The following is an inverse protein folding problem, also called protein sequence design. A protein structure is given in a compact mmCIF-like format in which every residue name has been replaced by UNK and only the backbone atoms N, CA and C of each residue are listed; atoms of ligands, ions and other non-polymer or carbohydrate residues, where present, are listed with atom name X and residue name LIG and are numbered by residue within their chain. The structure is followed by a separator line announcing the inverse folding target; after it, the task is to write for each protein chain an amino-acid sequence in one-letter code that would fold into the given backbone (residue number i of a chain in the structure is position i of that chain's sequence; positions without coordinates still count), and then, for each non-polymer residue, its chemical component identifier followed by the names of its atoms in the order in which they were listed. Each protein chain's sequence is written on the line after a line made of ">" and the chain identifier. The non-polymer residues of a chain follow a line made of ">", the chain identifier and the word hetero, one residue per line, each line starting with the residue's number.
data_IF_878705345546
#
_entry.id   IF_878705345546
#
_cell.length_a   1.000
_cell.length_b   1.000
_cell.length_c   1.000
_cell.angle_alpha   90.00
_cell.angle_beta   90.00
_cell.angle_gamma   90.00
#
_symmetry.space_group_name_H-M   'P 1'
#
loop_
_entity.id
_entity.type
_entity.pdbx_description
1 polymer ?
#
# COMPACT_ATOMS: atom_id res chain seq x y z
N UNK A 1 3.45 0.20 -6.32
CA UNK A 1 4.16 1.59 -5.95
C UNK A 1 3.43 1.89 -4.76
N UNK A 2 4.12 2.63 -3.98
CA UNK A 2 3.65 2.77 -2.21
C UNK A 2 3.86 4.91 -2.05
N UNK A 3 2.67 4.94 -1.78
CA UNK A 3 2.86 6.32 -1.35
C UNK A 3 3.11 7.03 -0.14
N UNK A 4 3.20 8.19 0.09
CA UNK A 4 3.58 8.60 1.11
C UNK A 4 2.32 8.41 2.45
N UNK A 5 2.58 8.23 3.61
CA UNK A 5 1.62 8.17 4.79
C UNK A 5 0.53 9.01 4.51
N UNK A 6 0.97 10.42 4.73
CA UNK A 6 -0.38 11.08 4.60
C UNK A 6 -1.00 11.50 2.88
N UNK A 7 -0.17 11.78 2.41
CA UNK A 7 -0.19 12.05 0.97
C UNK A 7 -0.75 11.11 -0.03
N UNK A 8 -0.40 9.93 0.32
CA UNK A 8 -0.74 8.74 -0.44
C UNK A 8 -0.23 8.82 -2.04
N UNK A 9 -0.55 8.21 -2.70
CA UNK A 9 -0.19 8.45 -4.57
C UNK A 9 -0.86 8.83 -5.27
N UNK A 10 -0.18 9.72 -5.78
CA UNK A 10 -0.36 11.04 -6.83
C UNK A 10 -1.14 10.33 -8.34
N UNK A 11 -2.32 11.16 -7.92
CA UNK A 11 -3.36 10.97 -8.83
C UNK A 11 -2.94 10.54 -10.30
N UNK A 12 -1.84 10.96 -11.30
CA UNK A 12 -1.39 10.42 -11.91
C UNK A 12 -0.97 8.73 -12.22
N UNK A 13 0.11 8.57 -10.91
CA UNK A 13 0.19 7.18 -10.62
C UNK A 13 -0.84 6.12 -10.52
N UNK A 14 -1.96 6.78 -9.75
CA UNK A 14 -3.56 6.07 -9.37
C UNK A 14 -4.33 5.68 -10.87
N UNK A 15 -3.79 6.54 -11.59
CA UNK A 15 -4.70 6.68 -12.75
C UNK A 15 -3.84 5.77 -13.93
N UNK A 16 -2.60 5.31 -13.50
CA UNK A 16 -1.88 4.58 -14.33
C UNK A 16 -1.77 3.09 -13.95
N UNK A 17 -2.15 2.65 -12.53
CA UNK A 17 -2.21 1.48 -12.28
C UNK A 17 -3.23 0.54 -12.76
N UNK A 18 -2.68 -0.76 -13.14
CA UNK A 18 -3.79 -1.65 -13.71
C UNK A 18 -4.13 -1.80 -12.58
N UNK A 19 -3.78 -2.52 -11.04
CA UNK A 19 -4.76 -2.98 -9.97
C UNK A 19 -3.73 -2.29 -8.52
N UNK A 20 -5.40 -1.36 -7.63
CA UNK A 20 -5.22 -1.22 -6.52
C UNK A 20 -5.48 -2.11 -5.49
N UNK A 21 -4.32 -2.70 -4.40
CA UNK A 21 -5.12 -3.57 -3.43
C UNK A 21 -4.84 -2.46 -2.06
N UNK A 22 -4.78 -3.14 -0.97
CA UNK A 22 -4.99 -2.51 0.16
C UNK A 22 -4.14 -3.61 1.58
N UNK A 23 -3.83 -2.73 2.47
CA UNK A 23 -3.72 -3.65 4.01
C UNK A 23 -5.20 -3.34 4.45
N UNK A 24 -5.75 -3.99 5.15
CA UNK A 24 -7.20 -3.93 6.41
C UNK A 24 -6.63 -3.17 7.09
N UNK A 25 -7.02 -2.14 7.45
CA UNK A 25 -6.94 -1.32 8.56
C UNK A 25 -8.10 -1.56 10.17
N UNK A 26 -7.74 -1.60 10.66
CA UNK A 26 -8.55 -1.51 11.77
C UNK A 26 -9.19 0.12 12.10
N UNK A 27 -10.48 -0.03 12.74
CA UNK A 27 -11.05 1.40 12.64
C UNK A 27 -10.54 2.23 13.20
N UNK A 28 -9.32 2.55 14.25
CA UNK A 28 -9.23 3.83 14.13
C UNK A 28 -7.62 4.24 13.70
N UNK A 29 -7.45 3.46 12.40
CA UNK A 29 -6.33 3.54 12.20
C UNK A 29 -6.25 3.99 10.62
N UNK A 30 -6.14 5.03 10.59
CA UNK A 30 -6.04 5.96 9.07
C UNK A 30 -4.92 5.47 8.20
N UNK A 31 -3.81 5.23 8.45
CA UNK A 31 -2.51 4.26 7.82
C UNK A 31 -1.65 3.37 8.13
N UNK A 32 -0.88 2.91 7.65
CA UNK A 32 0.60 2.47 8.43
C UNK A 32 1.91 3.02 7.97
N UNK A 33 2.96 3.04 8.76
CA UNK A 33 4.36 3.10 8.22
C UNK A 33 4.60 2.89 6.84
N UNK A 34 5.23 3.26 5.90
CA UNK A 34 5.53 3.10 4.72
C UNK A 34 6.15 1.73 4.27
N UNK A 35 7.46 1.78 4.97
CA UNK A 35 8.25 0.46 5.09
C UNK A 35 6.88 -0.75 5.81
N UNK A 36 6.25 -0.46 6.85
CA UNK A 36 5.57 -1.80 7.22
C UNK A 36 4.63 -2.25 6.46
N UNK A 37 3.96 -1.08 5.57
CA UNK A 37 2.84 -1.41 4.68
C UNK A 37 3.87 -2.22 3.37
N UNK A 38 5.10 -2.03 3.00
CA UNK A 38 5.99 -2.44 1.66
C UNK A 38 6.00 -3.96 2.46
N UNK A 39 6.39 -3.81 3.57
CA UNK A 39 7.22 -5.09 4.04
C UNK A 39 5.45 -6.69 4.04
N UNK A 40 4.89 -6.19 4.26
CA UNK A 40 3.21 -7.00 3.79
C UNK A 40 3.24 -7.56 2.95
N UNK A 41 3.06 -6.30 1.74
CA UNK A 41 3.06 -6.62 0.76
C UNK A 41 3.72 -7.36 0.02
N UNK A 42 5.40 -7.16 0.19
CA UNK A 42 6.34 -7.75 -0.29
C UNK A 42 6.12 -8.94 -0.16
N UNK A 43 5.96 -9.69 1.36
CA UNK A 43 6.10 -10.88 1.68
C UNK A 43 4.64 -11.10 1.12
N UNK A 44 3.17 -11.08 1.11
CA UNK A 44 2.62 -11.50 0.40
C UNK A 44 2.42 -11.69 -1.24
N UNK A 45 3.41 -10.91 -1.83
CA UNK A 45 3.65 -11.29 -3.43
C UNK A 45 4.53 -12.34 -3.59
N UNK A 46 5.20 -12.38 -2.41
CA UNK A 46 6.25 -14.18 -2.26
C UNK A 46 6.31 -15.11 -1.52
N UNK A 47 5.04 -14.94 -1.16
CA UNK A 47 4.14 -15.97 -0.46
C UNK A 47 4.18 -17.84 -1.12
N UNK A 48 4.16 -17.55 -2.05
CA UNK A 48 3.37 -18.17 -3.14
C UNK A 48 4.56 -18.42 -4.23
N UNK A 49 5.75 -18.23 -4.26
CA UNK A 49 7.18 -18.34 -5.19
C UNK A 49 7.89 -18.84 -5.05
#
# INVERSE_FOLDING_TARGET
>A
VLGNEGAGVGPGLVAAVRRRVAVPLAPAVESLNVAVAAGILLYEVTRDA
#
